data_IF_215045892213
#
_entry.id   IF_215045892213
#
_cell.length_a   1.000
_cell.length_b   1.000
_cell.length_c   1.000
_cell.angle_alpha   90.00
_cell.angle_beta   90.00
_cell.angle_gamma   90.00
#
_symmetry.space_group_name_H-M   'P 1'
#
loop_
_entity.id
_entity.type
_entity.pdbx_description
1 polymer ?
#
# COMPACT_ATOMS: atom_id res chain seq x y z
N UNK A 1 -23.27 3.96 -5.55
CA UNK A 1 -22.19 4.32 -5.40
C UNK A 1 -21.86 2.79 -4.95
N UNK A 2 -21.69 2.90 -3.16
CA UNK A 2 -21.37 2.11 -2.26
C UNK A 2 -21.79 0.39 -2.56
N UNK A 3 -23.10 0.52 -2.60
CA UNK A 3 -23.56 -0.65 -2.29
C UNK A 3 -23.36 -1.35 -4.09
N UNK A 4 -22.68 -1.40 -4.94
CA UNK A 4 -22.42 -2.23 -6.51
C UNK A 4 -20.56 -2.96 -5.92
N UNK A 5 -20.03 -1.81 -4.52
CA UNK A 5 -18.69 -2.68 -4.59
C UNK A 5 -18.83 -3.58 -3.59
N UNK A 6 -20.11 -3.48 -2.33
CA UNK A 6 -20.05 -4.40 -1.43
C UNK A 6 -20.43 -5.78 -2.06
N UNK A 7 -21.18 -6.15 -3.02
CA UNK A 7 -21.54 -6.78 -3.92
C UNK A 7 -20.39 -7.73 -5.18
N UNK A 8 -19.80 -6.54 -5.32
CA UNK A 8 -18.21 -6.86 -6.18
C UNK A 8 -17.25 -7.57 -5.35
N UNK A 9 -17.03 -6.73 -4.07
CA UNK A 9 -16.36 -7.47 -2.62
C UNK A 9 -16.84 -8.74 -2.53
N UNK A 10 -17.87 -9.20 -2.25
CA UNK A 10 -17.91 -10.30 -2.01
C UNK A 10 -17.99 -11.42 -3.27
N UNK A 11 -18.30 -11.25 -4.13
CA UNK A 11 -18.70 -12.00 -5.57
C UNK A 11 -16.43 -12.35 -5.51
N UNK A 12 -15.93 -11.43 -5.07
CA UNK A 12 -13.87 -11.64 -5.61
C UNK A 12 -13.64 -12.42 -4.40
N UNK A 13 -14.24 -12.34 -2.93
CA UNK A 13 -14.06 -13.05 -1.82
C UNK A 13 -14.81 -14.34 -1.67
N UNK A 14 -15.33 -14.71 -2.39
CA UNK A 14 -16.01 -16.02 -2.43
C UNK A 14 -14.88 -16.95 -3.82
N UNK A 15 -14.19 -16.38 -4.38
CA UNK A 15 -13.33 -17.03 -5.37
C UNK A 15 -12.05 -17.93 -4.78
N UNK A 16 -12.49 -19.03 -4.65
CA UNK A 16 -11.27 -20.38 -3.97
C UNK A 16 -9.93 -19.40 -4.42
N UNK A 17 -9.29 -19.21 -3.04
CA UNK A 17 -8.28 -18.93 -3.46
C UNK A 17 -7.67 -18.93 -1.23
N UNK A 18 -6.25 -18.52 -1.36
CA UNK A 18 -5.66 -18.57 -0.07
C UNK A 18 -6.30 -17.70 1.08
N UNK A 19 -6.75 -16.62 0.49
CA UNK A 19 -7.56 -15.58 1.43
C UNK A 19 -8.99 -15.98 1.53
N UNK A 20 -9.30 -16.88 0.95
CA UNK A 20 -10.70 -17.40 1.11
C UNK A 20 -10.42 -18.51 2.69
N UNK A 21 -9.69 -19.46 2.24
CA UNK A 21 -9.57 -20.13 3.34
C UNK A 21 -9.21 -19.85 4.46
N UNK A 22 -8.34 -18.07 5.00
CA UNK A 22 -7.85 -17.98 5.75
C UNK A 22 -9.11 -17.09 6.03
N UNK A 23 -10.27 -16.81 5.72
CA UNK A 23 -11.95 -15.84 5.94
C UNK A 23 -12.38 -17.42 6.54
N UNK A 24 -12.82 -18.34 5.50
CA UNK A 24 -13.03 -19.53 6.59
C UNK A 24 -13.16 -19.75 7.55
N UNK A 25 -11.71 -19.85 7.69
CA UNK A 25 -11.25 -19.74 9.28
C UNK A 25 -11.36 -19.18 10.33
N UNK A 26 -11.49 -18.01 10.10
CA UNK A 26 -11.32 -16.37 10.93
C UNK A 26 -13.39 -16.69 11.21
N UNK A 27 -13.83 -16.79 9.70
CA UNK A 27 -15.50 -16.84 9.81
C UNK A 27 -15.56 -18.36 10.64
N UNK A 28 -15.69 -18.92 10.67
CA UNK A 28 -15.71 -20.29 11.64
C UNK A 28 -15.71 -20.02 13.10
N UNK A 29 -14.91 -19.38 13.52
CA UNK A 29 -14.40 -19.14 14.66
C UNK A 29 -15.04 -17.71 15.61
N UNK A 30 -15.79 -17.02 14.80
CA UNK A 30 -16.14 -15.53 14.98
C UNK A 30 -17.49 -15.29 14.54
N UNK A 31 -18.24 -16.35 13.50
CA UNK A 31 -19.71 -16.66 13.42
C UNK A 31 -19.91 -14.97 12.50
N UNK A 32 -19.03 -14.38 12.49
CA UNK A 32 -19.25 -12.52 11.45
C UNK A 32 -19.37 -12.89 10.41
N UNK A 33 -19.73 -12.26 9.50
CA UNK A 33 -20.08 -12.09 8.14
C UNK A 33 -18.55 -11.44 7.45
N UNK A 34 -18.51 -12.23 6.69
CA UNK A 34 -16.79 -11.57 6.43
C UNK A 34 -16.26 -10.21 5.72
N UNK A 35 -17.46 -9.91 4.96
CA UNK A 35 -17.51 -8.28 4.60
C UNK A 35 -16.49 -7.70 5.87
N UNK A 36 -17.03 -7.50 7.15
CA UNK A 36 -17.52 -6.93 8.40
C UNK A 36 -15.75 -7.53 9.01
N UNK A 37 -15.66 -8.58 8.44
CA UNK A 37 -14.06 -8.67 9.09
C UNK A 37 -12.63 -8.20 8.21
N UNK A 38 -13.08 -8.27 7.07
CA UNK A 38 -12.35 -7.71 5.67
C UNK A 38 -11.69 -6.00 6.32
N UNK A 39 -13.39 -5.04 6.70
CA UNK A 39 -13.58 -3.68 6.91
C UNK A 39 -12.83 -3.92 8.15
N UNK A 40 -12.84 -4.76 8.98
CA UNK A 40 -12.13 -4.34 10.48
C UNK A 40 -10.05 -4.57 10.32
N UNK A 41 -9.83 -5.72 9.39
CA UNK A 41 -8.87 -5.80 8.82
C UNK A 41 -8.29 -4.50 7.99
N UNK A 42 -8.84 -4.05 7.79
CA UNK A 42 -8.25 -2.92 6.92
C UNK A 42 -8.30 -1.72 7.51
N UNK A 43 -8.89 -1.20 8.83
CA UNK A 43 -9.22 -0.19 9.76
C UNK A 43 -7.89 -0.42 10.70
N UNK A 44 -7.69 -1.98 11.23
CA UNK A 44 -6.64 -2.08 12.00
C UNK A 44 -5.59 -1.99 11.25
N UNK A 45 -4.92 -2.01 10.36
CA UNK A 45 -4.05 -1.47 9.23
C UNK A 45 -3.80 -0.30 9.01
N UNK A 46 -4.78 0.40 8.74
CA UNK A 46 -5.16 1.74 8.93
C UNK A 46 -4.48 2.54 10.09
N UNK A 47 -5.08 2.14 10.96
CA UNK A 47 -4.99 2.82 12.97
C UNK A 47 -2.96 2.26 12.76
N UNK A 48 -2.51 1.09 12.49
CA UNK A 48 -1.10 0.42 12.37
C UNK A 48 -0.14 1.27 11.76
N UNK A 49 -0.36 1.62 10.32
CA UNK A 49 -0.12 2.73 9.55
C UNK A 49 0.38 4.08 10.11
N UNK A 50 -0.81 4.50 10.97
CA UNK A 50 -0.85 5.90 11.83
C UNK A 50 -0.11 5.65 12.69
N UNK A 51 0.19 5.26 13.47
CA UNK A 51 1.15 4.68 14.76
C UNK A 51 2.67 4.71 14.20
N UNK A 52 2.92 4.58 12.90
CA UNK A 52 3.75 4.98 12.29
C UNK A 52 5.34 3.85 12.49
N UNK A 53 4.76 2.79 13.99
CA UNK A 53 6.48 2.04 13.77
C UNK A 53 6.46 1.19 12.27
N UNK A 54 7.16 1.00 11.57
CA UNK A 54 7.31 0.18 10.63
C UNK A 54 7.19 0.86 9.22
N UNK A 55 6.31 1.77 9.37
CA UNK A 55 5.76 2.33 8.29
C UNK A 55 6.55 2.45 6.77
N UNK A 56 7.99 3.13 6.73
CA UNK A 56 9.34 2.69 6.58
C UNK A 56 9.59 1.89 5.98
N UNK A 57 9.72 0.78 5.97
CA UNK A 57 9.79 -0.61 5.51
C UNK A 57 8.69 -0.90 4.59
N UNK A 58 7.81 -0.78 5.12
CA UNK A 58 6.51 -0.99 4.11
C UNK A 58 6.41 -0.32 3.09
N UNK A 59 6.39 1.01 3.03
CA UNK A 59 6.30 1.83 1.63
C UNK A 59 7.66 1.88 1.23
N UNK A 60 8.64 0.89 1.69
CA UNK A 60 9.59 0.76 0.67
C UNK A 60 9.84 -0.58 0.06
N UNK A 61 9.00 -1.72 0.96
CA UNK A 61 8.78 -3.06 0.00
C UNK A 61 8.18 -2.48 -1.05
N UNK A 62 6.69 -1.82 -0.93
CA UNK A 62 5.26 -1.64 -1.55
C UNK A 62 6.21 -0.76 -2.67
N UNK A 63 6.81 0.29 -2.44
CA UNK A 63 7.18 1.49 -3.28
C UNK A 63 8.36 0.67 -3.85
N UNK A 64 9.50 -0.36 -3.51
CA UNK A 64 10.76 -0.46 -4.54
C UNK A 64 10.06 -1.58 -5.40
N UNK A 65 9.50 -2.98 -4.30
CA UNK A 65 9.63 -4.23 -4.96
C UNK A 65 8.97 -4.47 -6.22
N UNK A 66 7.16 -4.10 -6.14
CA UNK A 66 6.38 -4.70 -6.80
C UNK A 66 6.62 -3.32 -8.09
N UNK A 67 7.23 -2.54 -8.12
CA UNK A 67 7.08 -1.67 -9.68
C UNK A 67 8.47 -1.85 -9.78
N UNK A 68 9.80 -2.80 -9.30
CA UNK A 68 10.86 -3.37 -9.58
C UNK A 68 10.61 -4.80 -10.18
N UNK A 69 9.23 -5.59 -9.47
CA UNK A 69 9.09 -6.39 -10.67
C UNK A 69 8.64 -6.43 -12.09
N UNK A 70 7.75 -4.89 -11.77
CA UNK A 70 7.06 -5.26 -12.89
C UNK A 70 7.84 -4.32 -14.21
N UNK A 71 9.13 -3.50 -13.75
CA UNK A 71 9.87 -2.84 -14.42
C UNK A 71 10.86 -4.06 -15.10
N UNK A 72 11.09 -5.08 -14.16
CA UNK A 72 12.20 -6.31 -15.34
C UNK A 72 11.32 -6.63 -16.33
N UNK A 73 10.01 -7.12 -15.57
CA UNK A 73 8.76 -7.77 -16.60
C UNK A 73 8.63 -6.93 -17.89
N UNK A 74 8.50 -5.64 -17.68
CA UNK A 74 8.21 -5.16 -18.66
C UNK A 74 9.62 -4.98 -19.75
N UNK A 75 11.02 -4.98 -19.54
CA UNK A 75 11.91 -5.09 -20.58
C UNK A 75 11.94 -6.61 -20.79
N UNK A 76 11.31 -7.16 -20.56
CA UNK A 76 11.05 -8.97 -21.24
C UNK A 76 10.16 -8.77 -22.42
N UNK A 77 9.29 -8.01 -21.94
CA UNK A 77 7.85 -7.43 -23.07
C UNK A 77 8.30 -6.88 -24.66
N UNK A 78 7.94 -7.31 -25.37
CA UNK A 78 8.16 -6.56 -27.00
C UNK A 78 7.60 -5.16 -26.86
N UNK A 79 6.70 -4.39 -25.63
CA UNK A 79 6.13 -3.63 -25.84
C UNK A 79 6.86 -2.45 -25.13
N UNK A 80 7.38 -1.15 -25.73
CA UNK A 80 7.76 -0.09 -25.46
C UNK A 80 7.08 0.95 -24.40
N UNK A 81 5.97 1.00 -24.69
CA UNK A 81 5.10 1.92 -23.74
C UNK A 81 4.65 1.63 -22.24
N UNK A 82 5.28 0.39 -21.64
CA UNK A 82 5.35 0.05 -20.29
C UNK A 82 6.72 0.36 -19.89
N UNK A 83 7.54 0.42 -20.34
CA UNK A 83 9.11 1.22 -20.30
C UNK A 83 8.85 2.37 -19.30
N UNK A 84 8.02 3.17 -20.89
CA UNK A 84 8.32 4.42 -20.50
C UNK A 84 6.95 4.78 -18.68
N UNK A 85 6.40 3.94 -18.43
CA UNK A 85 4.98 3.98 -17.52
C UNK A 85 6.11 3.94 -16.30
N UNK A 86 6.81 3.23 -16.31
CA UNK A 86 7.97 2.40 -15.00
C UNK A 86 8.63 3.48 -15.10
N UNK A 87 9.52 4.57 -15.92
CA UNK A 87 10.72 5.05 -15.81
C UNK A 87 10.19 6.59 -15.15
N UNK A 88 9.39 7.07 -15.54
CA UNK A 88 8.15 8.27 -15.26
C UNK A 88 7.90 7.75 -13.70
N UNK A 89 7.57 6.60 -13.07
CA UNK A 89 7.22 6.11 -11.73
C UNK A 89 8.45 6.27 -10.85
N UNK A 90 9.23 5.67 -11.41
CA UNK A 90 10.72 6.01 -10.85
C UNK A 90 11.36 7.47 -10.56
N UNK A 91 10.81 8.19 -11.51
CA UNK A 91 11.45 9.39 -11.49
C UNK A 91 10.66 10.22 -10.50
N UNK A 92 9.36 10.07 -10.57
CA UNK A 92 8.50 10.75 -9.18
C UNK A 92 8.36 10.45 -8.22
N UNK A 93 9.28 8.67 -7.88
CA UNK A 93 9.26 8.43 -6.46
C UNK A 93 10.93 8.67 -5.69
N UNK A 94 11.57 9.43 -6.92
CA UNK A 94 13.11 9.35 -6.68
C UNK A 94 12.49 11.11 -6.13
N UNK A 95 11.99 11.96 -6.94
CA UNK A 95 11.95 13.33 -6.37
C UNK A 95 11.17 13.75 -5.35
N UNK A 96 9.97 12.69 -4.59
CA UNK A 96 9.23 12.58 -3.51
C UNK A 96 10.36 12.39 -2.60
N UNK A 97 11.32 11.45 -2.39
CA UNK A 97 12.04 10.83 -1.71
C UNK A 97 12.91 12.00 -1.29
N UNK A 98 13.48 12.52 -2.61
CA UNK A 98 14.73 13.99 -2.27
C UNK A 98 13.91 15.22 -1.78
N UNK A 99 12.66 14.94 -1.90
CA UNK A 99 12.00 16.17 -1.53
C UNK A 99 11.44 15.91 -0.06
N UNK A 100 11.31 14.89 0.52
CA UNK A 100 11.06 14.23 1.85
C UNK A 100 12.84 14.44 2.60
N UNK A 101 13.76 14.19 2.15
CA UNK A 101 14.79 14.39 2.86
C UNK A 101 15.54 15.99 3.31
N UNK A 102 14.60 16.64 2.08
CA UNK A 102 14.83 18.36 1.96
C UNK A 102 14.20 18.66 3.15
N UNK A 103 12.89 17.83 3.39
CA UNK A 103 11.49 18.92 4.33
C UNK A 103 12.34 18.62 5.63
N UNK A 104 13.59 17.09 5.54
CA UNK A 104 13.35 16.91 7.09
C UNK A 104 14.92 17.65 7.46
N UNK A 105 15.71 17.96 6.26
CA UNK A 105 17.32 18.43 6.40
C UNK A 105 16.53 20.26 6.87
N UNK A 106 15.71 20.81 6.15
CA UNK A 106 15.17 21.79 6.14
C UNK A 106 14.38 22.68 7.32
N UNK A 107 13.61 21.32 8.05
CA UNK A 107 13.21 21.26 9.35
C UNK A 107 14.21 21.64 10.39
N UNK A 108 15.38 20.50 10.45
CA UNK A 108 16.48 20.44 11.01
C UNK A 108 17.08 21.90 11.61
N UNK A 109 17.58 22.36 10.30
CA UNK A 109 17.90 23.89 9.77
C UNK A 109 17.43 24.96 10.38
N UNK A 110 15.93 25.37 10.25
CA UNK A 110 14.74 26.32 10.36
C UNK A 110 15.21 26.49 11.73
N UNK A 111 15.10 27.54 12.52
CA UNK A 111 14.90 28.11 14.04
C UNK A 111 13.82 27.26 15.00
N UNK A 112 12.64 26.79 14.28
CA UNK A 112 11.31 26.36 14.49
C UNK A 112 11.61 25.56 15.64
N UNK A 113 12.17 24.39 15.72
CA UNK A 113 12.20 23.82 16.71
C UNK A 113 11.97 23.63 17.70
N UNK A 114 12.61 24.97 18.80
CA UNK A 114 12.20 25.31 20.21
C UNK A 114 10.52 25.58 20.17
N UNK A 115 9.82 26.29 18.87
CA UNK A 115 8.34 26.52 19.10
C UNK A 115 7.16 25.49 18.29
N UNK A 116 7.82 23.91 18.19
CA UNK A 116 7.09 22.56 18.05
C UNK A 116 6.95 22.06 19.25
N UNK A 117 7.93 22.27 19.91
CA UNK A 117 8.23 21.03 21.13
C UNK A 117 7.38 21.83 22.53
#
# INVERSE_FOLDING_TARGET
MFGSLGSQLEKELEKPGPVNDILSFCEGKSGIHRRYIVYCGILLLCVYLLIGYGTGVLVLIIGFVYPAYESVKAIESPSKDDDTQWLIYWVVFASLQLFEACTLSLVYYLPLYPLIK
#
